data_IF_875584755818
#
_entry.id   IF_875584755818
#
_cell.length_a   1.000
_cell.length_b   1.000
_cell.length_c   1.000
_cell.angle_alpha   90.00
_cell.angle_beta   90.00
_cell.angle_gamma   90.00
#
_symmetry.space_group_name_H-M   'P 1'
#
loop_
_entity.id
_entity.type
_entity.pdbx_description
1 polymer ?
#
# COMPACT_ATOMS: atom_id res chain seq x y z
N UNK A 1 3.55 -4.99 -16.17
CA UNK A 1 3.38 -6.57 -16.29
C UNK A 1 1.91 -7.03 -16.66
N UNK A 2 2.42 -8.23 -17.70
CA UNK A 2 0.60 -8.88 -18.25
C UNK A 2 0.16 -10.37 -17.28
N UNK A 3 -0.27 -10.81 -16.87
CA UNK A 3 -0.59 -11.57 -16.36
C UNK A 3 -1.98 -12.55 -16.33
N UNK A 4 -1.82 -13.84 -16.91
CA UNK A 4 -3.28 -14.33 -17.12
C UNK A 4 -3.20 -15.34 -16.12
N UNK A 5 -5.03 -15.28 -15.57
CA UNK A 5 -5.61 -15.54 -14.68
C UNK A 5 -6.64 -16.64 -15.27
N UNK A 6 -6.99 -17.56 -15.01
CA UNK A 6 -8.17 -19.23 -15.48
C UNK A 6 -9.19 -18.83 -13.68
N UNK A 7 -10.51 -19.02 -14.23
CA UNK A 7 -11.46 -18.15 -13.12
C UNK A 7 -12.55 -18.76 -14.21
N UNK A 8 -13.56 -19.67 -12.92
CA UNK A 8 -14.78 -19.85 -13.89
C UNK A 8 -15.51 -18.95 -14.28
N UNK A 9 -16.38 -18.97 -15.45
CA UNK A 9 -17.09 -17.69 -16.47
C UNK A 9 -17.70 -17.59 -15.81
N UNK A 10 -18.70 -17.98 -14.97
CA UNK A 10 -19.76 -17.29 -13.96
C UNK A 10 -19.00 -16.20 -13.14
N UNK A 11 -18.10 -16.46 -12.21
CA UNK A 11 -17.29 -15.65 -11.50
C UNK A 11 -16.93 -14.89 -12.68
N UNK A 12 -16.18 -14.96 -13.25
CA UNK A 12 -15.76 -13.62 -14.12
C UNK A 12 -16.73 -12.92 -14.40
N UNK A 13 -18.11 -13.02 -15.09
CA UNK A 13 -19.10 -11.95 -15.34
C UNK A 13 -19.51 -11.75 -13.99
N UNK A 14 -19.91 -12.40 -12.91
CA UNK A 14 -20.73 -11.54 -11.83
C UNK A 14 -19.16 -10.32 -11.43
N UNK A 15 -17.90 -10.90 -11.63
CA UNK A 15 -16.99 -9.96 -11.43
C UNK A 15 -16.74 -8.59 -11.99
N UNK A 16 -17.23 -8.80 -13.47
CA UNK A 16 -17.33 -7.54 -14.66
C UNK A 16 -18.40 -7.21 -14.39
N UNK A 17 -19.43 -7.13 -13.48
CA UNK A 17 -20.77 -6.65 -13.08
C UNK A 17 -20.16 -5.93 -11.88
N UNK A 18 -19.88 -5.93 -11.14
CA UNK A 18 -19.25 -5.42 -9.78
C UNK A 18 -18.24 -4.47 -10.13
N UNK A 19 -17.31 -4.34 -11.03
CA UNK A 19 -16.62 -3.73 -11.26
C UNK A 19 -16.68 -2.75 -12.39
N UNK A 20 -17.97 -2.80 -13.01
CA UNK A 20 -18.67 -1.72 -13.61
C UNK A 20 -19.76 -1.19 -12.91
N UNK A 21 -20.24 -1.35 -11.78
CA UNK A 21 -21.04 -0.78 -10.79
C UNK A 21 -20.00 -0.06 -10.16
N UNK A 22 -18.84 0.05 -9.87
CA UNK A 22 -17.76 0.95 -9.30
C UNK A 22 -16.99 1.75 -10.97
N UNK A 23 -17.61 1.90 -11.68
CA UNK A 23 -16.85 2.62 -12.88
C UNK A 23 -15.62 2.31 -13.26
N UNK A 24 -15.48 1.14 -12.91
CA UNK A 24 -13.95 0.45 -13.39
C UNK A 24 -14.17 -0.75 -14.43
N UNK A 25 -12.98 -1.12 -15.01
CA UNK A 25 -12.86 -2.41 -15.63
C UNK A 25 -12.34 -3.29 -14.61
N UNK A 26 -12.65 -4.59 -15.26
CA UNK A 26 -12.41 -6.06 -14.33
C UNK A 26 -10.38 -6.46 -14.33
N UNK A 27 -9.99 -5.65 -15.43
CA UNK A 27 -8.46 -5.26 -15.03
C UNK A 27 -8.26 -4.47 -14.44
N UNK A 28 -8.96 -3.33 -14.14
CA UNK A 28 -8.46 -2.50 -13.32
C UNK A 28 -8.38 -2.69 -11.53
N UNK A 29 -10.18 -3.31 -11.06
CA UNK A 29 -10.18 -3.69 -10.02
C UNK A 29 -9.28 -4.87 -9.54
N UNK A 30 -8.95 -5.62 -10.53
CA UNK A 30 -7.40 -6.78 -10.15
C UNK A 30 -6.18 -6.23 -9.87
N UNK A 31 -5.71 -5.25 -10.97
CA UNK A 31 -4.85 -4.10 -10.60
C UNK A 31 -5.02 -3.35 -8.90
N UNK A 32 -5.89 -2.77 -8.86
CA UNK A 32 -5.94 -2.11 -7.79
C UNK A 32 -6.01 -3.01 -6.37
N UNK A 33 -6.27 -4.20 -6.48
CA UNK A 33 -6.32 -4.99 -5.49
C UNK A 33 -5.20 -6.17 -5.08
N UNK A 34 -3.96 -6.25 -6.60
CA UNK A 34 -2.79 -6.38 -6.41
C UNK A 34 -1.87 -5.24 -5.47
N UNK A 35 -2.47 -4.27 -6.01
CA UNK A 35 -1.85 -2.93 -5.55
C UNK A 35 -1.58 -2.97 -3.74
N UNK A 36 -3.04 -3.18 -3.74
CA UNK A 36 -3.25 -3.29 -1.90
C UNK A 36 -2.88 -4.23 -1.58
N UNK A 37 -3.28 -5.22 -1.92
CA UNK A 37 -1.94 -6.62 -1.58
C UNK A 37 -0.52 -6.14 -1.46
N UNK A 38 0.33 -5.82 -2.63
CA UNK A 38 1.10 -5.67 -2.19
C UNK A 38 1.44 -4.35 -1.50
N UNK A 39 1.01 -3.86 -0.24
CA UNK A 39 1.04 -2.77 0.90
C UNK A 39 1.34 -1.30 0.12
N UNK A 40 1.06 -1.52 -0.96
CA UNK A 40 1.39 0.27 -1.45
C UNK A 40 0.10 1.53 -0.94
N UNK A 41 -0.83 1.06 -0.28
CA UNK A 41 -1.79 1.80 -0.06
C UNK A 41 -1.27 1.42 2.14
N UNK A 42 -0.85 0.50 2.23
CA UNK A 42 -0.37 0.17 3.38
C UNK A 42 0.67 0.89 3.89
N UNK A 43 1.94 1.32 3.27
CA UNK A 43 3.21 2.46 3.27
C UNK A 43 2.50 3.76 3.36
N UNK A 44 1.81 3.99 2.34
CA UNK A 44 1.19 5.85 2.77
C UNK A 44 0.31 5.61 3.89
N UNK A 45 -0.64 4.83 4.21
CA UNK A 45 -0.88 5.34 5.57
C UNK A 45 -0.30 4.56 7.01
N UNK A 46 1.19 3.94 6.82
CA UNK A 46 2.37 3.95 7.71
C UNK A 46 2.75 5.19 7.80
N UNK A 47 3.34 5.87 6.63
CA UNK A 47 4.04 6.76 6.87
C UNK A 47 3.16 7.99 6.88
N UNK A 48 1.58 8.25 6.77
CA UNK A 48 0.76 9.33 7.36
C UNK A 48 0.55 9.11 8.63
N UNK A 49 0.84 8.11 9.68
CA UNK A 49 0.25 7.38 10.80
C UNK A 49 2.39 7.82 11.87
N UNK A 50 3.50 6.97 11.11
CA UNK A 50 4.86 7.85 11.66
C UNK A 50 4.80 9.79 11.13
N UNK A 51 4.51 10.03 10.29
CA UNK A 51 4.47 11.69 10.35
C UNK A 51 3.83 12.22 11.49
N UNK A 52 2.86 11.86 11.93
CA UNK A 52 1.49 12.46 12.82
C UNK A 52 1.91 12.02 14.17
N UNK A 53 2.78 11.16 14.51
CA UNK A 53 3.27 10.28 15.19
C UNK A 53 4.42 11.47 15.46
N UNK A 54 5.08 11.98 14.83
CA UNK A 54 6.72 12.51 15.10
C UNK A 54 5.90 13.96 15.28
N UNK A 55 5.10 14.48 14.58
CA UNK A 55 4.55 16.10 14.95
C UNK A 55 3.86 15.85 16.45
N UNK A 56 3.33 15.26 17.20
CA UNK A 56 2.84 14.87 18.33
C UNK A 56 3.73 14.68 19.29
N UNK A 57 4.79 14.06 19.21
CA UNK A 57 6.05 13.88 19.60
C UNK A 57 6.31 14.98 20.61
N UNK A 58 6.53 14.84 22.09
CA UNK A 58 7.02 16.03 22.93
C UNK A 58 8.66 15.77 22.94
N UNK A 59 9.44 15.01 22.79
CA UNK A 59 10.15 14.35 22.69
C UNK A 59 11.87 15.50 21.86
N UNK A 60 12.36 15.97 22.29
CA UNK A 60 13.36 16.85 21.90
C UNK A 60 14.83 15.61 21.40
N UNK A 61 15.62 16.02 20.19
CA UNK A 61 16.53 15.53 19.84
C UNK A 61 17.78 15.85 21.04
N UNK A 62 17.31 17.02 21.38
CA UNK A 62 18.87 17.58 22.68
C UNK A 62 19.68 17.20 21.92
N UNK A 63 20.15 17.79 20.79
CA UNK A 63 21.72 17.73 20.25
C UNK A 63 21.80 16.15 19.45
N UNK A 64 21.31 15.60 19.32
CA UNK A 64 21.23 14.13 18.66
C UNK A 64 21.82 14.22 17.40
N UNK A 65 22.47 13.87 16.75
CA UNK A 65 22.86 13.90 15.39
C UNK A 65 23.11 12.61 14.60
N UNK A 66 22.93 12.01 13.38
CA UNK A 66 22.47 10.89 12.72
C UNK A 66 24.40 10.79 12.86
N UNK A 67 24.86 9.57 13.38
CA UNK A 67 25.37 9.06 13.26
C UNK A 67 25.89 7.76 12.34
N UNK A 68 26.41 7.81 11.51
CA UNK A 68 26.36 6.66 10.60
C UNK A 68 26.98 5.20 10.57
N UNK A 69 28.35 5.47 11.35
CA UNK A 69 28.94 4.26 11.99
C UNK A 69 28.54 3.72 13.30
N UNK A 70 28.45 4.74 14.40
CA UNK A 70 26.42 4.12 15.56
C UNK A 70 25.97 3.71 14.91
N UNK A 71 25.00 3.86 14.26
CA UNK A 71 24.02 2.88 13.07
C UNK A 71 24.64 1.39 12.82
N UNK A 72 25.21 1.43 12.13
CA UNK A 72 26.10 0.54 11.67
C UNK A 72 26.88 -0.22 12.14
N UNK A 73 27.08 -0.12 14.25
CA UNK A 73 27.91 -1.15 14.85
C UNK A 73 26.78 -2.51 15.62
N UNK A 74 27.50 -3.55 14.62
CA UNK A 74 26.77 -4.37 15.09
C UNK A 74 28.20 -5.37 15.81
#
# INVERSE_FOLDING_TARGET
>A
MNITLSVDEQVAQRAREAAQKMGKSLNQAVRDYLEQLAGSAQREQQWAQFEQSCLNASTRLDGWRFDRDEANAR
#
